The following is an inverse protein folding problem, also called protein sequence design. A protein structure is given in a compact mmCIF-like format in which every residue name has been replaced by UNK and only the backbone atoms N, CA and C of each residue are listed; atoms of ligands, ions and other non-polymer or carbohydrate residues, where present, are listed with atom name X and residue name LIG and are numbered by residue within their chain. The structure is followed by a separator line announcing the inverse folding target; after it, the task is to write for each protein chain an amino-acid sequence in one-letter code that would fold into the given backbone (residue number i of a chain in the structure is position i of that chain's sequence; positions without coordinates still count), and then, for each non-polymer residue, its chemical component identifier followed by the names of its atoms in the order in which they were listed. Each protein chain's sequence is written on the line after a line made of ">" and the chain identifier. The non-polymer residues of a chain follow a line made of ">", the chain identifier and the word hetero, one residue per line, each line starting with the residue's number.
data_IF_486499294360
#
_entry.id   IF_486499294360
#
_cell.length_a   1.000
_cell.length_b   1.000
_cell.length_c   1.000
_cell.angle_alpha   90.00
_cell.angle_beta   90.00
_cell.angle_gamma   90.00
#
_symmetry.space_group_name_H-M   'P 1'
#
loop_
_entity.id
_entity.type
_entity.pdbx_description
1 polymer ?
#
# COMPACT_ATOMS: atom_id res chain seq x y z
N UNK A 1 -9.12 -17.30 -3.07
CA UNK A 1 -8.21 -15.93 -2.35
C UNK A 1 -8.85 -16.31 -1.15
N UNK A 2 -7.84 -15.60 0.18
CA UNK A 2 -8.17 -15.50 1.01
C UNK A 2 -7.76 -13.81 1.35
N UNK A 3 -9.09 -13.24 2.09
CA UNK A 3 -9.02 -11.77 2.32
C UNK A 3 -8.68 -11.62 3.39
N UNK A 4 -7.40 -10.78 3.94
CA UNK A 4 -6.59 -10.16 4.95
C UNK A 4 -6.69 -8.78 4.86
N UNK A 5 -7.61 -8.29 6.37
CA UNK A 5 -7.85 -7.05 6.69
C UNK A 5 -7.05 -6.65 7.38
N UNK A 6 -6.54 -4.64 7.52
CA UNK A 6 -5.87 -4.48 8.35
C UNK A 6 -6.85 -3.12 7.86
N UNK A 7 -8.17 -3.00 9.20
CA UNK A 7 -8.89 -1.88 8.73
C UNK A 7 -9.13 -1.24 10.06
N UNK A 8 -9.95 -0.20 10.55
CA UNK A 8 -10.13 0.38 11.79
C UNK A 8 -9.53 0.17 12.60
N UNK A 9 -8.21 0.35 12.63
CA UNK A 9 -7.19 0.20 14.03
C UNK A 9 -7.06 1.78 14.59
N UNK A 10 -6.95 1.98 15.52
CA UNK A 10 -6.77 3.03 16.54
C UNK A 10 -5.70 3.97 17.13
N UNK A 11 -4.48 2.73 16.91
CA UNK A 11 -3.02 2.56 17.86
C UNK A 11 -2.14 2.18 16.69
N UNK A 12 -0.77 2.22 17.59
CA UNK A 12 0.27 1.21 17.01
C UNK A 12 0.14 0.60 17.64
N UNK A 13 0.38 -0.21 18.65
CA UNK A 13 0.28 -1.29 19.20
C UNK A 13 -0.72 -2.72 18.78
N UNK A 14 -2.05 -2.11 18.01
CA UNK A 14 -3.20 -3.39 17.85
C UNK A 14 -3.50 -3.01 16.41
N UNK A 15 -2.35 -2.07 16.01
CA UNK A 15 -2.04 -2.49 14.15
C UNK A 15 -1.01 -3.21 14.16
N UNK A 16 0.00 -2.97 14.96
CA UNK A 16 1.62 -4.21 15.14
C UNK A 16 1.44 -5.43 15.07
N UNK A 17 -0.24 -5.85 16.19
CA UNK A 17 -0.45 -7.19 16.49
C UNK A 17 -1.38 -7.74 15.39
N UNK A 18 -2.26 -6.84 14.83
CA UNK A 18 -2.92 -7.74 13.77
C UNK A 18 -1.41 -7.72 12.54
N UNK A 19 -0.68 -6.93 11.81
CA UNK A 19 -0.04 -7.30 10.91
C UNK A 19 1.09 -8.26 11.30
N UNK A 20 1.62 -8.74 12.52
CA UNK A 20 1.97 -10.08 13.29
C UNK A 20 1.39 -11.23 12.82
N UNK A 21 -0.17 -11.22 13.17
CA UNK A 21 -1.07 -12.16 12.82
C UNK A 21 -1.36 -11.95 11.72
N UNK A 22 -1.38 -11.30 10.53
CA UNK A 22 -1.55 -11.41 9.48
C UNK A 22 -0.07 -12.21 8.34
N UNK A 23 1.07 -12.21 9.10
CA UNK A 23 2.10 -12.11 8.74
C UNK A 23 2.23 -13.91 9.26
N UNK A 24 1.72 -14.09 10.13
CA UNK A 24 1.85 -15.89 10.35
C UNK A 24 0.72 -16.24 9.66
N UNK A 25 -0.84 -15.79 9.28
CA UNK A 25 -1.82 -16.55 8.92
C UNK A 25 -1.43 -16.87 7.53
N UNK A 26 -0.14 -15.67 6.78
CA UNK A 26 -0.17 -16.14 4.84
C UNK A 26 1.05 -17.59 5.10
N UNK A 27 1.67 -17.57 5.67
CA UNK A 27 2.84 -18.63 6.17
C UNK A 27 2.91 -19.68 6.89
N UNK A 28 1.39 -19.61 6.97
CA UNK A 28 0.75 -21.30 7.96
C UNK A 28 -0.35 -21.62 7.00
N UNK A 29 -0.80 -21.02 6.48
CA UNK A 29 -2.68 -20.67 5.31
C UNK A 29 -2.03 -21.91 3.57
N UNK A 30 -2.77 -22.94 4.06
CA UNK A 30 -2.14 -24.59 2.65
C UNK A 30 -2.57 -23.48 1.29
N UNK A 31 -2.95 -22.23 1.58
CA UNK A 31 -3.66 -21.52 0.50
C UNK A 31 -3.01 -20.32 -0.22
N UNK A 32 -2.43 -20.29 -1.65
CA UNK A 32 -1.42 -19.90 -2.21
C UNK A 32 -1.53 -18.65 -2.41
N UNK A 33 -2.99 -17.73 -2.27
CA UNK A 33 -3.81 -16.76 -3.00
C UNK A 33 -4.22 -15.69 -1.51
N UNK A 34 -3.67 -14.73 -1.25
CA UNK A 34 -4.33 -13.91 -0.29
C UNK A 34 -4.44 -12.34 -1.02
N UNK A 35 -4.93 -11.80 -0.69
CA UNK A 35 -5.42 -10.44 -0.63
C UNK A 35 -5.41 -9.50 0.48
N UNK A 36 -5.13 -7.87 0.44
CA UNK A 36 -4.85 -7.32 1.72
C UNK A 36 -6.10 -6.33 1.47
N UNK A 37 -6.87 -5.88 2.34
CA UNK A 37 -7.59 -4.56 2.42
C UNK A 37 -7.48 -3.71 3.76
N UNK A 38 -6.75 -2.73 3.40
CA UNK A 38 -6.02 -1.56 4.05
C UNK A 38 -7.31 -0.21 4.09
N UNK A 39 -7.45 0.15 5.50
CA UNK A 39 -7.95 1.87 5.22
C UNK A 39 -7.07 2.70 5.50
N UNK A 40 -7.29 3.89 5.09
CA UNK A 40 -6.44 4.84 5.51
C UNK A 40 -5.87 5.39 6.56
N UNK A 41 -6.57 4.72 7.63
CA UNK A 41 -6.47 5.44 9.08
C UNK A 41 -5.57 4.25 9.54
N UNK A 42 -5.72 2.96 9.58
CA UNK A 42 -4.79 1.80 9.40
C UNK A 42 -3.35 2.07 9.06
N UNK A 43 -3.43 2.23 7.60
CA UNK A 43 -2.11 2.73 6.63
C UNK A 43 -1.13 3.38 7.44
N UNK A 44 -2.11 4.73 8.22
CA UNK A 44 -0.74 5.77 8.87
C UNK A 44 -0.45 4.90 9.82
N UNK A 45 -0.92 4.04 10.34
CA UNK A 45 -0.21 3.94 11.54
C UNK A 45 0.86 2.55 11.48
N UNK A 46 0.78 2.10 10.09
CA UNK A 46 1.41 0.74 9.48
C UNK A 46 2.79 1.83 8.70
N UNK A 47 2.27 2.72 8.44
CA UNK A 47 3.19 3.64 7.32
C UNK A 47 4.08 3.95 8.34
N UNK A 48 4.00 4.29 9.71
CA UNK A 48 4.84 5.32 10.82
C UNK A 48 5.97 4.55 11.11
N UNK A 49 5.74 3.49 12.20
CA UNK A 49 6.54 2.67 12.60
C UNK A 49 6.64 1.28 12.18
N UNK A 50 5.87 0.86 11.15
CA UNK A 50 5.80 -0.97 10.61
C UNK A 50 5.75 -0.92 9.41
N UNK A 51 6.88 0.03 8.60
CA UNK A 51 6.90 -0.50 7.28
C UNK A 51 7.28 -1.31 6.86
N UNK A 52 8.51 -2.70 7.74
CA UNK A 52 8.67 -3.09 7.04
C UNK A 52 8.02 -4.43 7.33
N UNK A 53 7.05 -4.75 8.24
CA UNK A 53 5.80 -5.84 8.38
C UNK A 53 4.96 -5.11 7.55
N UNK A 54 4.51 -4.44 7.23
CA UNK A 54 3.33 -3.99 6.70
C UNK A 54 3.89 -4.43 4.61
N UNK A 55 5.17 -3.51 4.16
CA UNK A 55 5.65 -4.04 3.60
C UNK A 55 5.47 -5.74 2.88
N UNK A 56 5.93 -6.95 4.31
CA UNK A 56 6.03 -7.69 4.44
C UNK A 56 4.69 -8.87 4.00
N UNK A 57 4.16 -8.27 4.55
CA UNK A 57 2.35 -8.33 4.49
C UNK A 57 2.28 -8.41 2.62
N UNK A 58 2.18 -6.91 2.09
CA UNK A 58 1.76 -6.82 0.93
C UNK A 58 2.56 -7.41 0.31
N UNK A 59 3.31 -7.90 -0.05
CA UNK A 59 4.38 -8.55 -1.06
C UNK A 59 4.10 -10.22 -0.71
N UNK A 60 3.47 -10.77 0.34
CA UNK A 60 2.95 -12.25 0.17
C UNK A 60 1.37 -12.05 0.02
N UNK A 61 0.70 -10.93 -0.42
CA UNK A 61 -0.29 -11.04 -1.15
C UNK A 61 -0.28 -10.94 -2.50
N UNK A 62 -1.89 -11.84 -3.21
CA UNK A 62 -1.48 -11.28 -4.61
C UNK A 62 -2.07 -9.94 -5.12
N UNK A 63 -2.95 -9.14 -4.17
CA UNK A 63 -3.33 -7.93 -4.12
C UNK A 63 -3.72 -7.35 -3.19
N UNK A 64 -3.32 -5.66 -3.31
CA UNK A 64 -3.30 -5.14 -2.06
C UNK A 64 -4.50 -4.29 -2.38
N UNK A 65 -5.73 -3.84 -1.58
CA UNK A 65 -6.76 -3.17 -2.27
C UNK A 65 -6.53 -1.71 -0.63
N UNK A 66 -6.19 -0.84 -0.94
CA UNK A 66 -6.10 0.41 -0.41
C UNK A 66 -7.32 0.92 -0.39
N UNK A 67 -8.08 1.61 0.68
CA UNK A 67 -8.87 2.10 0.61
C UNK A 67 -9.42 3.50 1.71
N UNK A 68 -10.22 4.76 0.99
CA UNK A 68 -10.07 5.71 1.48
C UNK A 68 -8.60 6.76 2.26
N UNK A 69 -7.84 6.55 1.41
CA UNK A 69 -6.66 7.27 1.09
C UNK A 69 -6.37 8.53 1.30
N UNK A 70 -5.57 9.35 1.69
CA UNK A 70 -5.28 10.93 1.60
C UNK A 70 -4.34 10.75 0.22
N UNK A 71 -4.08 11.85 -0.37
CA UNK A 71 -3.38 12.17 -1.83
C UNK A 71 -1.41 11.53 -1.11
N UNK A 72 -1.18 12.21 -0.30
CA UNK A 72 0.07 11.64 0.64
C UNK A 72 0.18 10.32 1.21
N UNK A 73 -0.82 9.92 1.34
CA UNK A 73 -0.40 8.10 1.65
C UNK A 73 -0.19 7.60 0.62
N UNK A 74 -1.04 7.97 -0.60
CA UNK A 74 -0.62 7.03 -1.97
C UNK A 74 0.33 7.25 -2.72
N UNK A 75 1.01 8.26 -2.60
CA UNK A 75 2.54 8.26 -2.47
C UNK A 75 3.54 7.49 -2.25
N UNK A 76 3.42 7.69 -0.39
CA UNK A 76 4.08 6.92 0.41
C UNK A 76 4.05 5.58 0.26
N UNK A 77 2.79 4.66 -0.14
CA UNK A 77 2.44 3.64 -0.58
C UNK A 77 4.12 3.25 -2.14
N UNK A 78 3.63 4.06 -2.92
CA UNK A 78 4.41 4.25 -4.20
C UNK A 78 5.61 4.12 -3.93
N UNK A 79 6.08 5.16 -2.95
CA UNK A 79 7.40 5.38 -2.63
C UNK A 79 8.29 4.16 -1.30
N UNK A 80 7.14 2.85 -0.83
CA UNK A 80 7.43 2.43 -0.07
C UNK A 80 7.85 0.72 -0.70
N UNK A 81 7.58 0.66 -1.71
CA UNK A 81 7.66 -0.62 -2.59
C UNK A 81 8.68 -0.14 -3.50
N UNK A 82 8.35 1.21 -4.16
CA UNK A 82 9.99 1.54 -5.15
C UNK A 82 11.04 1.59 -4.70
N UNK A 83 11.39 1.82 -3.47
CA UNK A 83 12.86 1.17 -2.53
C UNK A 83 12.98 0.58 -2.07
N UNK A 84 12.23 -0.57 -2.12
CA UNK A 84 12.25 -2.03 -1.28
C UNK A 84 13.08 -2.98 -1.58
N UNK A 85 14.18 -4.12 -1.42
CA UNK A 85 14.94 -4.22 -1.52
C UNK A 85 15.01 -4.94 -3.39
N UNK A 86 13.96 -5.16 -3.43
CA UNK A 86 13.52 -5.66 -4.76
C UNK A 86 14.17 -4.84 -5.95
N UNK A 87 13.85 -3.75 -5.66
CA UNK A 87 13.64 -2.35 -6.36
C UNK A 87 12.31 -2.88 -7.78
N UNK A 88 11.50 -2.78 -7.30
CA UNK A 88 10.80 -2.70 -8.91
C UNK A 88 10.28 -1.93 -9.09
N UNK A 89 9.82 -2.19 -11.07
CA UNK A 89 9.35 -0.76 -11.62
C UNK A 89 8.63 -0.76 -11.08
N UNK A 90 7.89 0.83 -10.58
CA UNK A 90 6.90 1.03 -10.29
C UNK A 90 6.20 2.02 -11.59
N UNK A 91 5.01 1.57 -11.63
CA UNK A 91 3.99 2.35 -12.60
C UNK A 91 2.86 2.54 -11.90
N UNK A 92 2.20 3.88 -12.12
CA UNK A 92 1.37 4.96 -11.16
C UNK A 92 0.08 5.55 -12.64
N UNK A 93 -1.06 4.95 -11.72
CA UNK A 93 -2.17 5.75 -13.12
C UNK A 93 -3.02 6.36 -12.24
N UNK A 94 -3.74 7.77 -12.67
CA UNK A 94 -4.29 8.25 -12.23
C UNK A 94 -4.95 9.86 -13.45
N UNK A 95 -5.93 10.06 -12.81
CA UNK A 95 -7.56 11.05 -13.63
C UNK A 95 -7.30 12.37 -12.97
N UNK A 96 -6.80 12.53 -11.76
CA UNK A 96 -7.46 13.88 -10.51
C UNK A 96 -6.21 14.66 -10.08
N UNK A 97 -6.50 15.42 -9.45
CA UNK A 97 -4.99 16.08 -8.74
C UNK A 97 -4.88 15.34 -7.44
N UNK A 98 -5.38 14.43 -6.74
CA UNK A 98 -5.35 13.87 -5.85
C UNK A 98 -4.57 12.42 -5.54
N UNK A 99 -4.15 12.35 -7.48
CA UNK A 99 -3.23 11.19 -7.84
C UNK A 99 -1.85 11.72 -8.42
N UNK A 100 -1.62 13.36 -8.47
CA UNK A 100 -0.67 13.80 -8.71
C UNK A 100 0.86 13.50 -8.01
N UNK A 101 1.02 13.25 -6.71
CA UNK A 101 1.93 12.92 -5.97
C UNK A 101 2.21 11.41 -5.97
N UNK A 102 1.20 11.06 -5.89
CA UNK A 102 1.38 9.49 -6.33
C UNK A 102 2.39 9.03 -7.87
N UNK A 103 1.76 9.66 -8.77
CA UNK A 103 2.25 9.50 -10.37
C UNK A 103 3.76 9.99 -10.32
N UNK A 104 3.73 11.32 -9.70
CA UNK A 104 5.18 12.12 -9.65
C UNK A 104 6.06 10.99 -8.96
N UNK A 105 5.85 10.16 -7.66
CA UNK A 105 6.75 9.22 -6.74
C UNK A 105 7.24 7.76 -7.72
N UNK A 106 6.51 7.34 -8.82
CA UNK A 106 6.46 6.33 -9.62
C UNK A 106 7.80 6.58 -10.49
N UNK A 107 7.82 5.19 -11.29
CA UNK A 107 9.45 5.07 -12.16
C UNK A 107 8.35 5.61 -13.38
N UNK A 108 7.26 5.41 -13.59
CA UNK A 108 6.29 5.63 -14.88
C UNK A 108 5.07 6.33 -14.19
N UNK A 109 5.19 7.69 -14.25
CA UNK A 109 3.43 8.12 -14.34
C UNK A 109 2.56 8.47 -15.26
N UNK A 110 1.42 7.55 -15.09
CA UNK A 110 0.30 7.59 -16.59
C UNK A 110 -0.42 8.89 -15.71
N UNK A 111 -0.64 10.05 -16.68
CA UNK A 111 -2.39 11.20 -16.26
C UNK A 111 -2.96 11.18 -17.50
N UNK A 112 -4.64 11.27 -16.95
CA UNK A 112 -5.36 10.98 -18.36
C UNK A 112 -5.89 12.64 -18.33
N UNK A 113 -6.23 13.45 -19.20
CA UNK A 113 -7.04 14.90 -19.20
C UNK A 113 -6.23 15.64 -19.53
N UNK A 114 -6.28 16.92 -19.24
CA UNK A 114 -5.64 18.35 -18.78
C UNK A 114 -4.03 17.95 -17.87
N UNK A 115 -5.10 17.43 -16.82
CA UNK A 115 -3.57 17.22 -15.78
C UNK A 115 -2.51 16.44 -16.18
N UNK A 116 -2.10 15.90 -17.11
CA UNK A 116 -0.96 15.28 -18.01
C UNK A 116 -0.23 16.33 -17.72
N UNK A 117 -0.03 17.63 -18.20
CA UNK A 117 0.78 18.70 -18.21
C UNK A 117 1.52 19.10 -16.55
N UNK A 118 1.20 18.64 -15.52
CA UNK A 118 1.35 18.74 -14.47
C UNK A 118 2.40 17.83 -14.04
N UNK A 119 2.78 17.27 -15.10
CA UNK A 119 3.60 15.90 -14.80
C UNK A 119 5.03 16.34 -15.76
N UNK A 120 5.36 17.08 -16.15
CA UNK A 120 6.41 17.50 -16.73
C UNK A 120 7.21 19.01 -16.44
#
# INVERSE_FOLDING_TARGET
>A
MNILELVQHKSDNTCAEQLRQLARRINDDHVIQHGLVVDGKSLSLALREHEKLFMEVCRNCSAVLCCRMAPLQKAKVVRLLKTSPEKPITLAIGDGANDVSMIQEAHVGIGNGPFSELFT
#
